data_IF_983758805951
#
_entry.id   IF_983758805951
#
_cell.length_a   1.000
_cell.length_b   1.000
_cell.length_c   1.000
_cell.angle_alpha   90.00
_cell.angle_beta   90.00
_cell.angle_gamma   90.00
#
_symmetry.space_group_name_H-M   'P 1'
#
loop_
_entity.id
_entity.type
_entity.pdbx_description
1 polymer ?
#
# COMPACT_ATOMS: atom_id res chain seq x y z
N UNK A 1 22.24 46.96 -29.60
CA UNK A 1 20.97 45.32 -28.95
C UNK A 1 21.44 44.49 -28.18
N UNK A 2 20.78 44.45 -26.61
CA UNK A 2 21.30 43.51 -25.51
C UNK A 2 20.64 41.80 -26.37
N UNK A 3 21.11 41.30 -26.80
CA UNK A 3 20.78 39.63 -27.00
C UNK A 3 19.93 39.67 -26.09
N UNK A 4 18.89 38.98 -25.80
CA UNK A 4 17.97 38.07 -24.63
C UNK A 4 18.26 36.76 -24.95
N UNK A 5 18.70 35.98 -24.16
CA UNK A 5 18.54 34.84 -24.65
C UNK A 5 17.76 33.77 -24.23
N UNK A 6 17.26 32.60 -25.53
CA UNK A 6 16.18 32.12 -25.34
C UNK A 6 16.01 31.00 -25.12
N UNK A 7 17.07 30.35 -25.06
CA UNK A 7 16.56 28.60 -24.89
C UNK A 7 17.78 28.36 -23.37
N UNK A 8 18.66 28.95 -22.77
CA UNK A 8 19.28 28.72 -21.72
C UNK A 8 18.44 29.42 -20.40
N UNK A 9 18.03 30.62 -20.63
CA UNK A 9 17.06 31.03 -19.33
C UNK A 9 15.72 29.98 -19.14
N UNK A 10 15.56 28.92 -19.68
CA UNK A 10 14.45 27.77 -19.83
C UNK A 10 14.94 26.73 -18.79
N UNK A 11 16.28 26.84 -18.58
CA UNK A 11 17.67 25.73 -18.27
C UNK A 11 17.39 26.19 -16.67
N UNK A 12 17.16 25.90 -16.03
CA UNK A 12 18.11 26.35 -14.44
C UNK A 12 18.72 25.39 -13.79
N UNK A 13 18.96 25.36 -12.44
CA UNK A 13 19.36 24.51 -11.73
C UNK A 13 18.36 23.47 -11.61
N UNK A 14 18.75 22.13 -11.00
CA UNK A 14 17.75 21.02 -10.54
C UNK A 14 17.56 21.27 -8.86
N UNK A 15 16.62 21.24 -8.12
CA UNK A 15 16.10 21.28 -7.16
C UNK A 15 16.96 19.95 -6.08
N UNK A 16 17.59 20.59 -4.96
CA UNK A 16 17.78 19.29 -3.94
C UNK A 16 19.73 20.30 -3.64
N UNK A 17 20.13 19.92 -2.34
CA UNK A 17 21.79 19.95 -2.35
C UNK A 17 22.33 19.00 -2.35
N UNK A 18 22.96 18.14 -3.00
CA UNK A 18 24.30 16.60 -2.78
C UNK A 18 25.54 17.00 -1.52
N UNK A 19 25.51 17.77 -1.62
CA UNK A 19 26.50 18.17 -0.50
C UNK A 19 25.77 18.48 0.87
N UNK A 20 24.68 18.89 1.07
CA UNK A 20 23.61 18.86 2.52
C UNK A 20 23.33 17.40 2.52
N UNK A 21 23.12 16.39 1.37
CA UNK A 21 21.80 15.47 1.75
C UNK A 21 23.21 14.48 1.97
N UNK A 22 24.69 14.73 1.36
CA UNK A 22 25.60 13.42 1.94
C UNK A 22 25.94 13.83 3.26
N UNK A 23 25.54 15.18 3.45
CA UNK A 23 26.65 15.58 5.20
C UNK A 23 25.22 15.06 6.11
N UNK A 24 23.68 14.96 5.47
CA UNK A 24 23.00 14.62 6.40
C UNK A 24 22.99 13.39 6.37
N UNK A 25 23.57 12.24 5.26
CA UNK A 25 24.14 10.67 5.30
C UNK A 25 24.82 10.59 6.93
N UNK A 26 26.24 11.00 6.15
CA UNK A 26 27.41 10.85 7.22
C UNK A 26 26.93 11.04 8.82
N UNK A 27 25.83 12.25 8.92
CA UNK A 27 24.99 12.41 10.61
C UNK A 27 24.05 11.35 10.72
N UNK A 28 23.44 10.54 9.82
CA UNK A 28 22.97 9.36 10.16
C UNK A 28 24.05 8.27 10.38
N UNK A 29 24.78 7.87 9.57
CA UNK A 29 25.77 6.77 10.13
C UNK A 29 26.52 7.03 11.17
N UNK A 30 27.09 8.45 11.56
CA UNK A 30 27.55 8.16 13.07
C UNK A 30 26.53 8.22 13.58
N UNK A 31 25.34 8.05 13.59
CA UNK A 31 24.39 8.21 14.71
C UNK A 31 23.95 6.49 14.86
N UNK A 32 24.30 5.72 14.02
CA UNK A 32 24.10 4.68 13.99
C UNK A 32 25.47 3.88 14.60
N UNK A 33 26.62 3.98 14.44
CA UNK A 33 27.83 3.55 15.25
C UNK A 33 27.33 4.25 16.98
N UNK A 34 27.04 5.38 17.38
CA UNK A 34 26.84 5.44 18.67
C UNK A 34 25.85 4.22 18.92
N UNK A 35 24.47 4.13 18.27
CA UNK A 35 23.40 3.51 18.28
C UNK A 35 24.07 1.96 18.54
N UNK A 36 24.74 1.15 17.77
CA UNK A 36 25.41 0.12 17.59
C UNK A 36 26.51 0.14 19.12
N UNK A 37 27.10 1.04 19.47
CA UNK A 37 27.72 1.10 20.72
C UNK A 37 26.78 1.08 21.95
N UNK A 38 25.98 1.21 22.29
CA UNK A 38 24.68 1.34 23.25
C UNK A 38 24.37 0.19 22.81
N UNK A 39 24.16 -0.71 21.77
CA UNK A 39 23.51 -2.10 21.92
C UNK A 39 24.75 -3.04 22.43
N UNK A 40 25.64 -2.57 22.10
CA UNK A 40 26.88 -3.58 22.27
C UNK A 40 26.67 -3.50 24.16
N UNK A 41 26.49 -2.46 24.79
CA UNK A 41 25.88 -2.55 25.93
C UNK A 41 25.49 -2.62 26.58
N UNK A 42 24.12 -2.90 26.21
CA UNK A 42 22.83 -3.67 26.74
C UNK A 42 23.06 -5.28 26.39
N UNK A 43 23.73 -5.82 25.37
CA UNK A 43 24.06 -7.25 25.22
C UNK A 43 24.90 -7.90 26.49
N UNK A 44 25.86 -6.67 26.99
CA UNK A 44 26.43 -7.05 27.88
C UNK A 44 25.54 -6.94 29.63
N UNK A 45 24.79 -6.85 29.30
CA UNK A 45 24.10 -6.59 30.91
C UNK A 45 23.63 -8.51 31.33
N UNK A 46 23.15 -9.17 30.43
CA UNK A 46 22.92 -10.25 31.64
C UNK A 46 24.25 -11.22 32.04
N UNK A 47 25.27 -10.60 31.84
CA UNK A 47 26.40 -11.51 32.03
C UNK A 47 27.05 -10.40 33.75
N UNK A 48 26.12 -9.51 33.68
CA UNK A 48 26.51 -8.53 35.01
C UNK A 48 25.52 -8.83 36.30
N UNK A 49 24.56 -9.17 36.15
CA UNK A 49 23.46 -9.70 36.61
C UNK A 49 23.61 -11.22 37.06
N UNK A 50 24.43 -12.27 36.92
CA UNK A 50 24.59 -13.26 37.25
C UNK A 50 24.20 -14.38 38.27
N UNK A 51 23.96 -12.98 39.11
CA UNK A 51 23.53 -13.62 40.72
C UNK A 51 21.53 -14.07 40.69
N UNK A 52 20.93 -13.53 39.48
CA UNK A 52 19.24 -13.53 39.68
C UNK A 52 19.48 -15.14 39.04
N UNK A 53 18.50 -15.55 40.38
CA UNK A 53 18.24 -17.23 39.85
C UNK A 53 16.34 -17.45 39.50
N UNK A 54 16.02 -18.80 39.11
CA UNK A 54 14.72 -18.59 39.11
C UNK A 54 13.96 -17.81 38.06
N UNK A 55 12.10 -17.17 38.49
CA UNK A 55 12.09 -16.47 37.82
C UNK A 55 11.83 -14.84 37.73
N UNK A 56 12.90 -14.52 38.50
CA UNK A 56 13.50 -13.17 37.80
C UNK A 56 14.49 -13.09 36.70
N UNK A 57 14.84 -13.95 36.74
CA UNK A 57 16.45 -14.45 35.90
C UNK A 57 15.27 -14.71 34.42
N UNK A 58 14.53 -15.61 34.52
CA UNK A 58 13.66 -16.25 33.31
C UNK A 58 12.72 -14.75 32.69
N UNK A 59 12.14 -13.63 33.43
CA UNK A 59 11.77 -12.55 33.08
C UNK A 59 12.50 -11.39 32.69
N UNK A 60 13.54 -11.72 33.47
CA UNK A 60 14.92 -10.96 32.83
C UNK A 60 15.41 -11.13 31.21
N UNK A 61 15.66 -12.43 31.40
CA UNK A 61 15.92 -12.67 30.37
C UNK A 61 14.64 -12.89 28.33
N UNK A 62 13.45 -12.96 28.87
CA UNK A 62 12.69 -12.45 28.16
C UNK A 62 12.76 -10.94 28.01
N UNK A 63 12.59 -10.06 28.78
CA UNK A 63 12.63 -8.71 28.72
C UNK A 63 13.45 -8.25 28.19
N UNK A 64 15.01 -9.07 28.26
CA UNK A 64 16.37 -8.69 27.38
C UNK A 64 16.16 -8.78 25.72
N UNK A 65 15.75 -10.18 26.04
CA UNK A 65 15.51 -10.37 24.39
C UNK A 65 14.82 -9.59 23.31
N UNK A 66 13.52 -9.18 23.77
CA UNK A 66 12.59 -8.53 22.96
C UNK A 66 13.36 -7.13 23.30
N UNK A 67 13.96 -6.28 23.95
CA UNK A 67 14.59 -5.00 23.99
C UNK A 67 15.78 -5.31 22.92
N UNK A 68 16.77 -6.37 22.88
CA UNK A 68 18.09 -6.56 22.26
C UNK A 68 17.29 -6.57 20.49
N UNK A 69 16.18 -7.23 20.38
CA UNK A 69 15.31 -7.44 19.03
C UNK A 69 15.01 -5.88 18.60
N UNK A 70 14.84 -5.48 19.25
CA UNK A 70 14.05 -4.18 19.21
C UNK A 70 15.17 -3.01 19.13
N UNK A 71 16.32 -3.11 19.62
CA UNK A 71 17.46 -2.33 19.61
C UNK A 71 18.28 -2.46 18.12
N UNK A 72 18.53 -3.83 18.04
CA UNK A 72 19.54 -4.11 16.58
C UNK A 72 18.65 -3.56 15.78
N UNK A 73 17.25 -3.20 15.79
CA UNK A 73 16.61 -3.07 14.33
C UNK A 73 16.33 -1.88 13.91
N UNK A 74 16.63 -1.00 15.39
CA UNK A 74 16.76 0.23 15.00
C UNK A 74 18.40 1.03 14.59
N UNK A 75 19.24 0.12 15.28
CA UNK A 75 20.68 0.08 14.48
C UNK A 75 20.35 0.00 12.93
N UNK A 76 19.92 -1.44 12.64
CA UNK A 76 19.84 -1.23 11.31
C UNK A 76 19.51 -0.56 10.20
N UNK A 77 18.11 -0.33 10.91
CA UNK A 77 16.99 0.88 10.30
C UNK A 77 17.83 2.38 9.70
N UNK A 78 18.41 2.54 10.81
CA UNK A 78 19.39 3.67 11.01
C UNK A 78 20.27 3.50 9.81
N UNK A 79 21.27 2.68 9.78
CA UNK A 79 21.92 2.44 8.81
C UNK A 79 21.48 2.42 7.35
N UNK A 80 20.53 1.62 7.36
CA UNK A 80 19.78 1.64 5.67
C UNK A 80 19.19 3.15 5.41
N UNK A 81 18.79 3.82 6.08
CA UNK A 81 18.53 5.04 6.20
C UNK A 81 19.69 6.19 5.51
N UNK A 82 20.71 5.31 6.30
CA UNK A 82 21.60 6.36 5.55
C UNK A 82 22.18 6.08 4.21
N UNK A 83 22.46 4.57 3.96
CA UNK A 83 22.79 4.13 2.88
C UNK A 83 21.74 4.80 1.23
N UNK A 84 20.21 4.40 1.88
CA UNK A 84 19.53 5.49 1.25
C UNK A 84 19.70 7.24 0.83
N UNK A 85 19.87 7.50 2.01
CA UNK A 85 20.37 8.87 1.78
C UNK A 85 21.44 9.45 0.19
N UNK A 86 22.93 8.18 0.83
CA UNK A 86 23.86 8.13 -0.18
C UNK A 86 23.41 8.11 -1.22
N UNK A 87 22.55 7.06 -1.57
CA UNK A 87 22.57 7.01 -3.40
C UNK A 87 21.32 8.25 -3.77
N UNK A 88 20.84 9.10 -2.91
CA UNK A 88 19.99 10.11 -3.29
C UNK A 88 21.07 10.94 -3.75
N UNK A 89 21.93 11.54 -2.78
CA UNK A 89 22.88 12.28 -3.03
C UNK A 89 23.54 12.26 -4.10
N UNK A 90 24.02 11.20 -4.59
CA UNK A 90 24.88 10.27 -5.57
C UNK A 90 23.55 10.94 -7.04
N UNK A 91 22.65 10.64 -6.84
CA UNK A 91 21.68 10.77 -7.97
C UNK A 91 21.33 11.76 -8.26
N UNK A 92 21.04 13.08 -7.23
CA UNK A 92 20.48 14.16 -7.56
C UNK A 92 22.16 14.97 -7.98
N UNK A 93 23.13 14.69 -7.83
CA UNK A 93 24.22 15.14 -8.05
C UNK A 93 24.71 14.68 -9.43
N UNK A 94 24.42 13.84 -10.28
CA UNK A 94 24.39 12.75 -11.48
C UNK A 94 23.71 14.21 -12.39
N UNK A 95 22.38 14.35 -11.56
CA UNK A 95 21.23 15.35 -12.31
C UNK A 95 21.82 16.38 -12.27
N UNK A 96 22.14 17.40 -11.51
CA UNK A 96 22.99 18.24 -11.77
C UNK A 96 23.46 18.38 -12.47
N UNK A 97 24.78 17.66 -12.95
CA UNK A 97 25.92 17.69 -14.05
C UNK A 97 24.93 17.46 -15.71
N UNK A 98 23.89 16.71 -15.26
CA UNK A 98 23.13 16.70 -16.66
C UNK A 98 22.71 18.13 -17.42
N UNK A 99 22.12 18.97 -15.86
CA UNK A 99 21.33 19.83 -16.28
C UNK A 99 22.32 21.20 -16.73
N UNK A 100 23.17 21.51 -16.22
CA UNK A 100 24.76 21.89 -16.68
C UNK A 100 24.96 21.98 -18.09
N UNK A 101 25.17 20.31 -18.56
CA UNK A 101 25.52 19.90 -19.90
C UNK A 101 24.36 20.67 -20.31
N UNK A 102 23.23 20.40 -20.65
CA UNK A 102 21.83 21.04 -21.19
C UNK A 102 21.63 22.57 -21.10
N UNK A 103 22.08 23.39 -20.41
CA UNK A 103 22.58 24.60 -20.00
C UNK A 103 23.43 25.09 -21.03
N UNK A 104 24.73 24.55 -20.86
CA UNK A 104 26.10 24.67 -22.42
C UNK A 104 25.21 24.78 -23.14
N UNK A 105 24.89 23.77 -23.87
CA UNK A 105 24.02 23.41 -25.13
C UNK A 105 22.78 24.40 -25.67
N UNK A 106 22.12 24.71 -24.61
CA UNK A 106 21.36 25.96 -25.00
C UNK A 106 22.43 27.42 -25.24
N UNK A 107 23.11 27.28 -23.97
CA UNK A 107 23.82 28.68 -24.43
C UNK A 107 24.67 28.97 -26.10
N UNK A 108 25.01 27.37 -26.09
CA UNK A 108 25.57 27.23 -27.46
C UNK A 108 24.41 28.30 -28.83
N UNK A 109 22.94 27.30 -28.67
CA UNK A 109 22.07 27.67 -29.41
C UNK A 109 21.88 29.37 -29.31
N UNK A 110 21.86 29.77 -28.76
CA UNK A 110 21.57 31.40 -28.18
C UNK A 110 22.72 32.00 -28.35
N UNK A 111 24.00 31.59 -28.75
CA UNK A 111 25.38 32.22 -29.30
C UNK A 111 24.96 32.25 -30.62
N UNK A 112 24.63 31.23 -31.60
CA UNK A 112 23.88 30.69 -33.00
C UNK A 112 23.32 32.13 -33.49
N UNK A 113 21.76 32.20 -32.48
CA UNK A 113 20.98 33.39 -32.79
C UNK A 113 21.42 34.81 -32.50
N UNK A 114 22.14 35.09 -31.51
CA UNK A 114 23.21 36.39 -31.57
C UNK A 114 24.14 36.73 -32.37
N UNK A 115 24.94 35.97 -33.05
CA UNK A 115 25.71 36.31 -34.26
C UNK A 115 25.04 36.14 -35.61
N UNK A 116 23.72 35.81 -35.23
CA UNK A 116 23.00 36.18 -36.26
C UNK A 116 22.91 37.52 -37.21
N UNK A 117 23.14 37.87 -38.32
CA UNK A 117 22.55 39.58 -38.96
C UNK A 117 21.09 39.83 -38.63
N UNK A 118 20.52 41.28 -38.44
CA UNK A 118 19.47 41.06 -37.89
C UNK A 118 18.34 40.44 -39.31
N UNK A 119 18.65 40.76 -40.31
CA UNK A 119 17.40 40.02 -41.05
C UNK A 119 17.49 38.24 -41.18
N UNK A 120 18.68 38.16 -40.66
CA UNK A 120 18.87 36.02 -40.81
C UNK A 120 17.92 35.81 -39.29
N UNK A 121 18.07 36.55 -38.01
CA UNK A 121 17.70 36.01 -37.04
C UNK A 121 16.58 35.37 -36.73
N UNK A 122 15.18 35.62 -37.36
CA UNK A 122 14.46 34.86 -37.34
C UNK A 122 14.87 33.55 -37.95
N UNK A 123 14.89 33.26 -39.60
CA UNK A 123 15.66 32.07 -40.08
C UNK A 123 16.04 31.14 -39.40
N UNK A 124 17.10 31.80 -38.59
CA UNK A 124 18.63 31.17 -37.60
C UNK A 124 17.38 30.62 -36.43
N UNK A 125 16.48 31.33 -35.51
CA UNK A 125 15.61 30.61 -34.38
C UNK A 125 14.42 29.65 -35.14
N UNK A 126 14.00 29.78 -36.13
CA UNK A 126 13.45 29.04 -37.15
C UNK A 126 14.63 27.45 -37.05
N UNK A 127 15.48 27.68 -37.43
CA UNK A 127 16.63 26.48 -37.87
C UNK A 127 17.06 25.67 -36.56
N UNK A 128 17.09 26.24 -35.51
CA UNK A 128 17.28 26.05 -33.67
C UNK A 128 16.46 25.48 -33.15
N UNK A 129 14.92 26.19 -33.59
CA UNK A 129 13.99 25.73 -32.40
C UNK A 129 13.56 24.07 -32.30
N UNK A 130 13.52 23.63 -32.92
CA UNK A 130 14.22 22.12 -32.93
C UNK A 130 14.62 21.57 -31.75
N UNK A 131 15.52 21.69 -31.77
CA UNK A 131 17.26 21.70 -31.46
C UNK A 131 16.75 22.34 -29.77
N UNK A 132 16.38 23.39 -29.62
CA UNK A 132 16.15 23.80 -28.11
C UNK A 132 14.86 23.80 -27.77
N UNK A 133 13.98 23.24 -27.95
CA UNK A 133 12.50 22.51 -27.61
C UNK A 133 12.94 21.22 -27.18
N UNK A 134 14.14 20.37 -27.88
CA UNK A 134 14.43 19.13 -27.58
C UNK A 134 15.33 19.23 -26.09
N UNK A 135 16.19 19.90 -26.09
CA UNK A 135 16.96 20.75 -24.67
C UNK A 135 16.03 21.02 -23.74
N UNK A 136 15.15 21.65 -23.42
CA UNK A 136 13.72 21.96 -22.71
C UNK A 136 13.02 20.67 -22.20
N UNK A 137 12.90 20.04 -22.90
CA UNK A 137 11.93 18.76 -22.94
C UNK A 137 12.89 17.72 -22.40
N UNK A 138 14.26 17.67 -22.61
CA UNK A 138 15.22 16.55 -21.61
C UNK A 138 15.55 17.89 -20.64
N UNK A 139 15.32 18.60 -20.11
CA UNK A 139 15.41 19.20 -18.77
C UNK A 139 14.41 19.19 -17.97
N UNK A 140 12.94 19.09 -18.20
CA UNK A 140 12.18 18.74 -17.81
C UNK A 140 11.24 17.39 -17.34
N UNK A 141 12.78 16.40 -18.01
CA UNK A 141 12.56 15.45 -17.56
C UNK A 141 13.56 14.88 -16.60
N UNK A 142 14.51 15.70 -16.39
CA UNK A 142 15.21 15.93 -15.12
C UNK A 142 14.79 16.27 -13.62
N UNK A 143 13.67 17.01 -14.40
CA UNK A 143 13.07 18.00 -12.89
C UNK A 143 12.11 16.28 -12.08
N UNK A 144 11.49 16.03 -13.40
CA UNK A 144 10.55 14.70 -13.19
C UNK A 144 11.24 13.61 -12.57
N UNK A 145 12.29 13.33 -13.25
CA UNK A 145 13.42 12.56 -12.28
C UNK A 145 13.66 12.56 -10.98
N UNK A 146 13.99 14.27 -10.88
CA UNK A 146 14.33 14.64 -9.61
C UNK A 146 13.83 14.44 -8.16
N UNK A 147 12.33 14.99 -8.87
CA UNK A 147 10.91 14.84 -7.92
C UNK A 147 10.61 12.96 -7.08
N UNK A 148 11.06 11.84 -8.36
CA UNK A 148 11.01 10.86 -7.97
C UNK A 148 11.65 9.84 -7.35
N UNK A 149 12.60 10.34 -7.72
CA UNK A 149 14.09 10.17 -6.76
C UNK A 149 14.14 10.19 -5.14
N UNK A 150 13.26 11.75 -4.99
CA UNK A 150 13.04 12.21 -3.65
C UNK A 150 12.10 11.85 -3.41
N UNK A 151 10.80 11.22 -3.53
CA UNK A 151 9.96 10.27 -2.82
C UNK A 151 10.46 8.80 -2.87
N UNK A 152 11.25 8.16 -3.97
CA UNK A 152 12.07 6.75 -3.41
C UNK A 152 12.59 7.02 -2.29
N UNK A 153 13.60 7.77 -2.21
CA UNK A 153 14.35 8.17 -0.94
C UNK A 153 13.32 7.96 0.56
N UNK A 154 12.74 8.96 0.35
CA UNK A 154 11.72 9.27 1.87
C UNK A 154 11.01 7.78 1.87
N UNK A 155 10.74 7.09 0.87
CA UNK A 155 9.72 6.01 1.21
C UNK A 155 10.94 4.95 1.75
N UNK A 156 12.14 4.93 1.01
CA UNK A 156 13.10 3.86 1.90
C UNK A 156 13.56 4.27 3.26
N UNK A 157 13.73 5.34 3.18
CA UNK A 157 14.12 6.06 4.29
C UNK A 157 13.08 5.80 5.77
N UNK A 158 11.45 5.79 5.02
CA UNK A 158 10.55 6.13 5.93
C UNK A 158 10.37 4.38 6.69
N UNK A 159 10.79 3.45 5.43
CA UNK A 159 11.17 1.86 6.03
C UNK A 159 11.49 1.37 6.90
N UNK A 160 13.21 2.15 6.50
CA UNK A 160 14.27 1.66 7.17
C UNK A 160 13.80 2.63 8.75
N UNK A 161 13.53 3.64 8.75
CA UNK A 161 12.88 3.69 10.02
C UNK A 161 11.50 3.50 10.89
N UNK A 162 10.90 2.60 10.19
CA UNK A 162 9.36 2.15 10.81
C UNK A 162 9.41 1.48 11.62
N UNK A 163 8.65 2.43 12.68
CA UNK A 163 8.46 1.35 13.73
C UNK A 163 7.29 1.16 14.80
N UNK A 164 6.66 0.23 14.83
CA UNK A 164 4.92 0.23 15.05
C UNK A 164 4.92 -0.43 16.73
N UNK A 165 4.02 -0.21 17.28
CA UNK A 165 3.55 -0.32 18.46
C UNK A 165 3.09 -2.17 18.12
N UNK A 166 4.13 -2.76 19.41
CA UNK A 166 3.38 -3.89 19.47
C UNK A 166 2.44 -4.77 20.10
N UNK A 167 1.90 -5.25 19.16
CA UNK A 167 0.66 -5.86 19.00
C UNK A 167 0.22 -7.22 18.77
N UNK A 168 -0.44 -7.72 20.24
CA UNK A 168 -0.70 -9.22 20.40
C UNK A 168 -1.46 -9.78 20.35
N UNK A 169 -1.85 -10.89 19.66
CA UNK A 169 -3.33 -11.62 20.35
C UNK A 169 -3.50 -11.94 21.33
N UNK A 170 -5.18 -12.66 21.87
CA UNK A 170 -5.36 -13.55 22.89
C UNK A 170 -4.71 -14.33 23.53
N UNK A 171 -3.96 -15.38 22.40
CA UNK A 171 -2.88 -16.37 22.61
C UNK A 171 -1.66 -15.50 23.43
N UNK A 172 -1.40 -14.33 23.02
CA UNK A 172 0.29 -13.74 23.17
C UNK A 172 1.18 -13.92 22.14
N UNK A 173 0.45 -14.23 21.10
CA UNK A 173 1.55 -14.17 19.32
C UNK A 173 1.69 -13.05 18.72
N UNK A 174 2.42 -13.05 18.67
CA UNK A 174 2.54 -11.09 17.49
C UNK A 174 2.01 -11.10 16.33
N UNK A 175 1.14 -10.28 16.55
CA UNK A 175 0.10 -10.04 15.42
C UNK A 175 1.31 -8.76 14.36
N UNK A 176 1.72 -7.41 14.86
CA UNK A 176 2.57 -6.83 14.67
C UNK A 176 4.63 -7.60 13.99
N UNK A 177 4.81 -8.89 14.04
CA UNK A 177 5.64 -9.47 13.49
C UNK A 177 6.00 -9.27 11.98
N UNK A 178 6.64 -8.79 11.61
CA UNK A 178 7.09 -9.02 10.07
C UNK A 178 7.91 -9.33 9.86
N UNK A 179 8.13 -10.11 8.40
CA UNK A 179 9.21 -10.88 8.19
C UNK A 179 9.89 -10.03 6.56
N UNK A 180 11.17 -10.70 6.72
CA UNK A 180 11.27 -10.16 5.01
C UNK A 180 10.88 -10.93 3.84
N UNK A 181 10.66 -10.60 3.01
CA UNK A 181 10.40 -11.18 1.38
C UNK A 181 11.41 -12.06 1.38
N UNK A 182 11.53 -13.78 0.91
CA UNK A 182 12.52 -14.00 0.11
C UNK A 182 12.95 -13.84 -1.08
N UNK A 183 14.05 -14.33 -1.67
CA UNK A 183 13.94 -14.35 -2.98
C UNK A 183 13.48 -15.03 -3.87
N UNK A 184 12.77 -16.07 -3.87
CA UNK A 184 11.89 -16.54 -4.13
C UNK A 184 10.17 -15.96 -4.16
N UNK A 185 9.53 -14.97 -3.19
CA UNK A 185 8.67 -14.56 -2.83
C UNK A 185 8.97 -13.00 -3.70
N UNK A 186 9.82 -12.56 -3.62
CA UNK A 186 9.94 -11.49 -4.62
C UNK A 186 9.83 -11.73 -6.53
N UNK A 187 10.60 -12.80 -6.45
CA UNK A 187 10.01 -13.30 -7.52
C UNK A 187 9.02 -13.45 -8.55
N UNK A 188 8.31 -14.41 -7.17
CA UNK A 188 7.11 -15.01 -7.36
C UNK A 188 5.68 -13.72 -7.66
N UNK A 189 5.66 -12.58 -6.97
CA UNK A 189 5.63 -11.54 -6.77
C UNK A 189 5.33 -10.77 -8.27
N UNK A 190 7.12 -10.66 -8.62
CA UNK A 190 7.09 -9.70 -9.94
C UNK A 190 6.29 -10.67 -11.12
N UNK A 191 6.21 -11.83 -10.92
CA UNK A 191 5.55 -12.52 -11.90
C UNK A 191 3.95 -12.49 -11.83
N UNK A 192 3.48 -12.35 -10.74
CA UNK A 192 2.22 -11.96 -10.43
C UNK A 192 1.97 -10.85 -10.77
N UNK A 193 2.67 -9.70 -10.83
CA UNK A 193 2.31 -8.34 -11.72
C UNK A 193 2.15 -8.21 -12.97
N UNK A 194 2.87 -9.02 -14.02
CA UNK A 194 2.48 -9.47 -15.61
C UNK A 194 1.38 -10.13 -15.63
N UNK A 195 0.62 -11.59 -15.14
CA UNK A 195 -0.16 -11.55 -14.80
C UNK A 195 -0.96 -11.95 -13.60
N UNK A 196 -1.71 -10.44 -13.04
CA UNK A 196 -2.14 -10.92 -11.00
C UNK A 196 -3.02 -11.88 -11.46
N UNK A 197 -4.13 -11.90 -12.60
CA UNK A 197 -5.54 -13.14 -12.57
C UNK A 197 -6.33 -13.26 -11.19
N UNK A 198 -6.96 -14.25 -10.94
CA UNK A 198 -7.45 -14.57 -9.53
C UNK A 198 -6.86 -14.71 -8.54
N UNK A 199 -6.11 -13.84 -7.68
CA UNK A 199 -5.40 -14.05 -6.38
C UNK A 199 -6.00 -14.62 -5.69
N UNK A 200 -5.88 -15.65 -4.84
CA UNK A 200 -6.51 -15.89 -3.81
C UNK A 200 -6.14 -15.64 -2.78
N UNK A 201 -6.93 -15.03 -1.89
CA UNK A 201 -6.08 -14.36 -0.43
C UNK A 201 -6.59 -15.26 0.85
N UNK A 202 -6.35 -15.10 1.63
CA UNK A 202 -6.09 -15.23 3.02
C UNK A 202 -5.87 -14.39 4.15
N UNK A 203 -6.55 -13.17 4.61
CA UNK A 203 -6.16 -12.42 5.67
C UNK A 203 -5.56 -12.79 6.87
N UNK A 204 -5.41 -14.00 7.33
CA UNK A 204 -5.32 -14.76 8.58
C UNK A 204 -5.43 -13.98 10.07
N UNK A 205 -4.66 -12.88 10.63
CA UNK A 205 -4.56 -12.85 12.04
C UNK A 205 -4.60 -10.68 11.93
N UNK A 206 -5.06 -10.24 11.16
CA UNK A 206 -4.84 -8.52 11.20
C UNK A 206 -6.24 -8.30 10.73
N UNK A 207 -7.02 -7.79 11.82
CA UNK A 207 -8.20 -7.24 11.26
C UNK A 207 -9.08 -6.47 10.27
N UNK A 208 -8.21 -6.17 9.18
CA UNK A 208 -8.38 -5.25 8.39
C UNK A 208 -8.95 -5.02 6.94
N UNK A 209 -10.45 -6.36 7.12
CA UNK A 209 -11.24 -7.66 6.16
C UNK A 209 -11.50 -6.20 5.13
N UNK A 210 -11.55 -5.30 5.63
CA UNK A 210 -13.04 -3.76 5.16
C UNK A 210 -11.58 -2.96 3.62
N UNK A 211 -10.39 -3.09 4.48
CA UNK A 211 -9.44 -2.76 3.08
C UNK A 211 -9.37 -4.15 2.17
N UNK A 212 -8.64 -5.64 2.58
CA UNK A 212 -8.71 -6.10 1.49
C UNK A 212 -10.02 -6.97 0.74
N UNK A 213 -11.40 -6.66 1.33
CA UNK A 213 -12.17 -6.90 0.50
C UNK A 213 -12.19 -6.06 -0.20
N UNK A 214 -11.88 -4.81 -0.34
CA UNK A 214 -11.90 -3.86 -1.53
C UNK A 214 -10.60 -4.14 -2.52
N UNK A 215 -9.52 -4.32 -1.82
CA UNK A 215 -8.33 -5.03 -2.54
C UNK A 215 -8.96 -6.55 -3.54
N UNK A 216 -9.93 -6.94 -3.14
CA UNK A 216 -10.38 -8.62 -3.90
C UNK A 216 -11.17 -7.50 -5.07
N UNK A 217 -12.26 -6.55 -4.74
CA UNK A 217 -12.97 -6.36 -5.48
C UNK A 217 -12.47 -5.26 -6.84
N UNK A 218 -11.48 -4.98 -6.45
CA UNK A 218 -10.35 -4.01 -7.42
C UNK A 218 -9.87 -4.92 -8.54
N UNK A 219 -9.58 -5.95 -8.06
CA UNK A 219 -8.58 -7.39 -8.62
C UNK A 219 -9.51 -8.48 -9.49
N UNK A 220 -10.95 -8.12 -9.23
CA UNK A 220 -11.93 -8.87 -10.29
C UNK A 220 -12.08 -8.60 -11.87
N UNK A 221 -11.92 -7.07 -12.02
CA UNK A 221 -11.88 -6.23 -12.98
C UNK A 221 -10.39 -5.83 -14.03
N UNK A 222 -10.48 -6.45 -15.41
CA UNK A 222 -8.98 -6.11 -16.24
C UNK A 222 -8.59 -4.93 -16.03
N UNK A 223 -9.19 -3.46 -15.44
CA UNK A 223 -9.63 -2.38 -15.23
C UNK A 223 -8.49 -2.47 -13.87
N UNK A 224 -9.06 -2.91 -12.96
CA UNK A 224 -8.75 -2.58 -11.37
C UNK A 224 -7.66 -3.57 -11.44
N UNK A 225 -7.38 -4.67 -11.98
CA UNK A 225 -6.22 -5.14 -12.06
C UNK A 225 -4.65 -4.69 -12.76
N UNK A 226 -5.35 -3.69 -14.07
CA UNK A 226 -3.65 -2.72 -14.60
C UNK A 226 -3.37 -1.64 -13.37
N UNK A 227 -4.89 -0.98 -12.84
CA UNK A 227 -4.32 -0.25 -12.04
C UNK A 227 -4.09 -0.44 -10.49
N UNK A 228 -3.99 -1.67 -9.93
CA UNK A 228 -3.56 -2.23 -8.95
C UNK A 228 -1.61 -2.89 -9.17
N UNK A 229 -1.59 -2.78 -10.13
CA UNK A 229 -0.02 -3.29 -10.48
C UNK A 229 0.59 -2.02 -11.31
N UNK A 230 0.08 -1.10 -11.70
CA UNK A 230 0.39 0.55 -11.97
C UNK A 230 0.69 1.79 -10.51
N UNK A 231 -0.04 0.80 -9.44
CA UNK A 231 0.28 0.71 -8.27
C UNK A 231 1.35 0.62 -7.54
N UNK A 232 2.42 -0.32 -7.99
CA UNK A 232 3.32 -1.23 -7.88
C UNK A 232 4.49 -0.89 -8.70
N UNK A 233 5.60 -0.22 -8.58
CA UNK A 233 6.88 -0.32 -9.03
C UNK A 233 8.01 -1.28 -8.38
N UNK A 234 8.63 -2.16 -8.93
CA UNK A 234 9.81 -2.93 -8.09
C UNK A 234 11.22 -2.41 -8.52
N UNK A 235 11.64 -2.50 -7.39
CA UNK A 235 12.68 -1.78 -6.71
C UNK A 235 13.98 -3.12 -6.81
N UNK A 236 15.20 -2.36 -7.74
CA UNK A 236 16.56 -2.74 -7.57
C UNK A 236 17.63 -2.49 -6.49
N UNK A 237 18.39 -3.13 -6.08
CA UNK A 237 19.19 -2.68 -5.07
C UNK A 237 20.83 -2.10 -6.37
N UNK A 238 21.66 -1.69 -5.44
CA UNK A 238 23.13 -1.11 -6.55
C UNK A 238 23.80 -2.26 -7.20
N UNK A 239 23.26 -3.50 -6.80
CA UNK A 239 23.99 -4.87 -7.92
C UNK A 239 23.25 -4.97 -9.11
N UNK A 240 21.76 -4.39 -9.13
CA UNK A 240 20.87 -5.03 -9.90
C UNK A 240 19.79 -5.96 -9.60
N UNK A 241 20.12 -6.38 -8.20
CA UNK A 241 19.31 -7.25 -7.43
C UNK A 241 17.56 -6.76 -7.13
N UNK A 242 16.72 -8.17 -7.43
CA UNK A 242 15.31 -7.10 -6.89
C UNK A 242 15.51 -7.33 -5.51
N UNK A 243 14.89 -6.25 -4.12
CA UNK A 243 14.97 -6.26 -3.13
C UNK A 243 13.98 -6.15 -2.93
N UNK A 244 13.09 -5.51 -3.46
CA UNK A 244 11.57 -4.99 -2.48
C UNK A 244 11.13 -4.12 -3.39
N UNK A 245 9.82 -4.05 -3.20
CA UNK A 245 8.69 -2.86 -4.43
C UNK A 245 8.52 -1.67 -3.45
N UNK A 246 8.02 -0.26 -4.26
CA UNK A 246 7.03 0.58 -4.02
C UNK A 246 5.93 0.18 -4.59
N UNK A 247 5.01 0.90 -3.50
CA UNK A 247 3.43 0.71 -3.38
C UNK A 247 3.23 1.85 -3.37
N UNK A 248 2.54 2.19 -4.41
CA UNK A 248 1.13 3.80 -4.02
C UNK A 248 0.01 3.68 -3.77
N UNK A 249 -0.13 4.22 -2.29
CA UNK A 249 -1.85 4.16 -2.24
C UNK A 249 -2.09 5.60 -2.10
N UNK A 250 -3.78 5.72 -2.32
CA UNK A 250 -3.95 7.49 -2.39
C UNK A 250 -4.78 7.50 -1.14
N UNK A 251 -3.44 7.14 -0.21
CA UNK A 251 -4.07 7.85 0.98
C UNK A 251 -2.79 8.79 1.56
N UNK A 252 -2.42 9.68 2.15
CA UNK A 252 -1.27 10.21 2.44
C UNK A 252 -2.34 11.17 4.29
N UNK A 253 -1.90 10.28 5.19
CA UNK A 253 -2.32 10.39 6.51
C UNK A 253 -1.88 11.54 7.16
N UNK A 254 -0.68 12.13 5.76
CA UNK A 254 0.03 13.49 6.81
C UNK A 254 0.01 14.89 6.27
N UNK A 255 -0.88 14.66 4.80
CA UNK A 255 -1.11 15.57 3.48
C UNK A 255 -1.99 15.57 3.06
N UNK A 256 -3.50 15.18 3.61
CA UNK A 256 -5.04 14.64 3.33
C UNK A 256 -5.35 15.88 2.50
N UNK A 257 -4.88 17.01 2.30
CA UNK A 257 -5.42 17.83 1.55
C UNK A 257 -4.82 18.64 0.54
N UNK A 258 -3.25 18.46 0.32
CA UNK A 258 -2.34 18.46 -0.29
C UNK A 258 -2.12 17.28 -1.53
N UNK A 259 -1.67 16.13 -1.00
CA UNK A 259 -1.60 14.61 -2.02
C UNK A 259 -2.59 13.92 -2.02
N UNK A 260 -3.51 13.43 -2.71
CA UNK A 260 -4.27 12.21 -2.56
C UNK A 260 -3.30 11.28 -2.46
N UNK A 261 -2.20 10.85 -2.29
CA UNK A 261 -1.10 9.52 -2.82
C UNK A 261 0.28 9.58 -2.03
N UNK A 262 0.61 8.14 -1.21
CA UNK A 262 1.78 8.60 -0.70
C UNK A 262 2.48 7.25 -1.26
N UNK A 263 3.74 6.56 -1.51
CA UNK A 263 4.52 5.63 -1.82
C UNK A 263 5.48 5.31 -0.72
N UNK A 264 5.29 3.91 -0.23
CA UNK A 264 5.83 3.29 0.41
C UNK A 264 6.81 2.15 0.25
N UNK A 265 7.95 1.70 0.56
CA UNK A 265 9.12 0.78 0.33
C UNK A 265 8.71 -0.32 0.89
N UNK A 266 8.69 -1.54 0.57
CA UNK A 266 8.42 -3.06 1.06
C UNK A 266 9.06 -3.93 0.96
N UNK A 267 9.96 -4.21 1.53
CA UNK A 267 11.24 -5.54 1.51
C UNK A 267 10.54 -6.52 2.38
N UNK A 268 9.43 -6.50 3.56
CA UNK A 268 9.24 -7.30 4.47
C UNK A 268 7.63 -7.19 4.21
N UNK A 269 7.08 -8.08 4.87
CA UNK A 269 5.44 -8.19 5.43
C UNK A 269 4.65 -9.01 6.26
N UNK A 270 3.67 -8.21 7.16
CA UNK A 270 3.23 -8.77 8.09
C UNK A 270 3.78 -10.85 8.33
N UNK A 271 4.25 -11.20 9.12
CA UNK A 271 3.83 -12.91 9.51
C UNK A 271 2.47 -13.43 9.13
N UNK A 272 1.80 -12.71 10.22
CA UNK A 272 0.35 -12.68 10.38
C UNK A 272 -1.05 -12.36 9.54
N UNK A 273 -0.03 -11.46 8.52
CA UNK A 273 -0.76 -10.80 7.52
C UNK A 273 -1.57 -11.58 6.40
N UNK A 274 -1.64 -10.79 5.65
CA UNK A 274 -2.85 -11.29 4.27
C UNK A 274 -1.30 -12.26 3.52
N UNK A 275 -1.73 -13.12 2.81
CA UNK A 275 -0.87 -14.33 2.41
C UNK A 275 -1.60 -15.19 0.92
N UNK A 276 -1.15 -15.86 0.00
CA UNK A 276 -1.17 -16.85 -0.44
C UNK A 276 -2.20 -18.50 0.02
N UNK A 277 -2.83 -19.09 -0.73
CA UNK A 277 -3.22 -19.67 0.00
C UNK A 277 -2.46 -20.83 0.13
N UNK A 278 -1.28 -20.50 -0.48
CA UNK A 278 0.46 -21.82 -0.69
C UNK A 278 1.06 -21.06 0.84
N UNK A 279 0.19 -20.09 1.04
CA UNK A 279 1.00 -19.43 2.61
C UNK A 279 2.61 -18.50 2.62
N UNK A 280 2.75 -18.01 1.35
CA UNK A 280 3.46 -17.36 0.62
C UNK A 280 3.19 -15.79 0.78
N UNK A 281 3.83 -14.93 1.00
CA UNK A 281 3.25 -13.89 0.49
C UNK A 281 3.22 -13.29 -1.24
N UNK A 282 1.94 -12.78 -1.50
CA UNK A 282 1.39 -12.44 -2.53
C UNK A 282 1.47 -10.99 -2.94
N UNK A 283 1.07 -10.16 -3.98
CA UNK A 283 0.34 -8.83 -4.38
C UNK A 283 -0.09 -8.17 -2.95
N UNK A 284 -1.02 -8.70 -2.62
CA UNK A 284 -2.07 -8.53 -1.24
C UNK A 284 -0.82 -7.94 -0.21
N UNK A 285 -0.35 -8.85 0.52
CA UNK A 285 0.53 -8.84 1.48
C UNK A 285 1.72 -7.39 0.94
N UNK A 286 2.04 -6.83 -0.05
CA UNK A 286 2.73 -5.95 -0.36
C UNK A 286 1.25 -4.50 0.08
N UNK A 287 0.38 -4.55 -0.53
CA UNK A 287 -0.77 -3.54 -0.27
C UNK A 287 -1.10 -3.46 0.93
N UNK A 288 -1.16 -4.31 2.08
CA UNK A 288 -1.67 -4.96 3.54
C UNK A 288 -0.31 -4.30 3.88
N UNK A 289 0.99 -4.56 3.94
CA UNK A 289 2.62 -3.89 4.38
C UNK A 289 2.98 -2.57 4.24
N UNK A 290 2.20 -2.05 2.99
CA UNK A 290 2.30 -0.41 3.02
C UNK A 290 1.41 0.25 3.52
N UNK A 291 -0.04 -0.11 3.56
CA UNK A 291 -0.71 0.13 4.50
C UNK A 291 -0.57 0.60 5.98
N UNK A 292 -0.25 -0.37 6.40
CA UNK A 292 0.42 -0.30 7.62
C UNK A 292 1.27 0.31 7.83
N UNK A 293 2.35 0.25 7.05
CA UNK A 293 3.34 1.25 7.18
C UNK A 293 3.46 3.22 7.34
N UNK A 294 1.89 3.24 6.67
CA UNK A 294 1.34 4.26 6.08
C UNK A 294 0.58 4.52 7.62
N UNK A 295 0.05 4.08 8.53
CA UNK A 295 -0.69 4.35 9.92
C UNK A 295 0.54 3.86 10.91
N UNK A 296 0.68 4.88 11.76
CA UNK A 296 1.61 4.80 12.82
C UNK A 296 0.97 3.81 13.95
N UNK A 297 0.19 3.58 13.88
CA UNK A 297 -0.40 2.49 14.61
C UNK A 297 -0.06 1.10 14.48
N UNK A 298 0.27 0.78 13.29
CA UNK A 298 0.84 -0.55 12.45
C UNK A 298 -0.75 -1.14 12.77
N UNK A 299 -0.69 -2.56 13.56
CA UNK A 299 -1.77 -3.83 13.16
C UNK A 299 -2.37 -3.55 14.20
N UNK A 300 -2.69 -2.41 15.08
CA UNK A 300 -3.11 -2.05 16.24
C UNK A 300 -4.71 -1.07 15.91
N UNK A 301 -5.67 -1.65 16.51
CA UNK A 301 -7.33 -0.72 16.02
C UNK A 301 -7.15 0.74 15.64
N UNK A 302 -8.28 1.32 14.69
CA UNK A 302 -7.80 2.48 14.04
C UNK A 302 -7.90 3.33 14.86
N UNK A 303 -8.59 3.53 16.05
CA UNK A 303 -8.47 4.59 17.15
C UNK A 303 -7.17 4.95 17.80
N UNK A 304 -6.50 4.08 17.47
CA UNK A 304 -4.96 3.99 18.15
C UNK A 304 -3.83 4.53 17.01
N UNK A 305 -4.81 4.48 15.29
CA UNK A 305 -4.00 4.80 14.31
C UNK A 305 -3.27 3.75 13.39
N UNK A 306 -3.79 2.36 13.81
CA UNK A 306 -3.82 1.25 13.17
C UNK A 306 -4.66 1.08 11.47
N UNK A 307 -4.39 -0.51 11.62
CA UNK A 307 -4.96 -0.70 9.96
C UNK A 307 -6.33 -1.73 10.63
N UNK A 308 -6.36 -2.41 11.70
CA UNK A 308 -7.38 -2.92 11.97
C UNK A 308 -8.61 -2.08 12.55
N UNK A 309 -9.68 -2.72 11.68
CA UNK A 309 -11.05 -2.05 11.30
C UNK A 309 -11.31 -1.07 11.02
N UNK A 310 -12.10 -0.85 10.25
CA UNK A 310 -12.15 0.44 8.90
C UNK A 310 -13.54 0.17 8.56
N UNK A 311 -13.47 0.86 7.06
CA UNK A 311 -15.07 0.74 6.33
C UNK A 311 -14.58 0.74 5.01
N UNK A 312 -15.23 -0.45 4.25
CA UNK A 312 -14.76 -0.68 2.79
C UNK A 312 -15.14 0.47 1.67
N UNK A 313 -15.71 1.44 1.79
CA UNK A 313 -15.66 2.74 1.24
C UNK A 313 -14.71 3.35 1.30
N UNK A 314 -13.78 4.16 2.41
CA UNK A 314 -12.91 4.78 2.76
C UNK A 314 -11.87 3.93 1.76
N UNK A 315 -11.70 2.51 2.30
CA UNK A 315 -10.49 1.99 1.39
C UNK A 315 -10.39 1.53 0.07
N UNK A 316 -12.05 1.51 -0.41
CA UNK A 316 -12.42 1.90 -1.86
C UNK A 316 -11.60 2.79 -2.64
N UNK A 317 -11.88 4.20 -1.71
CA UNK A 317 -11.60 4.99 -2.41
C UNK A 317 -10.08 5.33 -2.44
N UNK A 318 -9.42 4.86 -1.06
CA UNK A 318 -7.92 5.03 -1.10
C UNK A 318 -6.84 3.57 -2.03
N UNK A 319 -7.59 2.52 -2.76
CA UNK A 319 -6.91 2.07 -3.53
C UNK A 319 -7.47 2.28 -4.95
N UNK A 320 -8.50 2.79 -5.29
CA UNK A 320 -9.04 3.30 -6.49
C UNK A 320 -8.60 4.61 -6.72
N UNK A 321 -8.28 5.51 -5.67
CA UNK A 321 -8.23 7.15 -5.95
C UNK A 321 -9.55 7.56 -6.57
N UNK A 322 -10.99 7.40 -7.41
CA UNK A 322 -11.76 7.39 -7.44
C UNK A 322 -12.50 7.61 -6.08
N UNK A 323 -13.55 7.98 -6.49
CA UNK A 323 -14.76 8.97 -4.84
C UNK A 323 -15.16 7.18 -4.95
N UNK A 324 -16.56 7.08 -3.86
CA UNK A 324 -17.57 5.60 -3.57
C UNK A 324 -18.83 6.34 -2.95
N UNK A 325 -19.97 6.08 -3.31
CA UNK A 325 -21.01 5.93 -2.61
C UNK A 325 -21.06 4.70 -1.90
N UNK A 326 -22.65 4.84 -0.58
CA UNK A 326 -23.26 4.16 -0.06
C UNK A 326 -24.55 3.62 -0.11
N UNK A 327 -24.81 2.57 -0.43
CA UNK A 327 -26.48 2.35 -0.85
C UNK A 327 -26.48 1.69 0.87
N UNK A 328 -27.47 2.04 1.65
CA UNK A 328 -27.86 1.29 2.62
C UNK A 328 -28.92 0.74 2.57
N UNK A 329 -29.39 -0.39 2.98
CA UNK A 329 -30.50 -0.95 3.40
C UNK A 329 -31.35 -0.46 4.04
N UNK A 330 -32.64 -0.57 3.92
CA UNK A 330 -33.90 0.27 4.16
C UNK A 330 -34.10 -0.98 5.59
N UNK A 331 -34.60 0.07 6.36
CA UNK A 331 -34.90 -0.89 8.32
C UNK A 331 -36.54 -1.13 7.72
N UNK A 332 -37.20 -0.88 6.80
CA UNK A 332 -38.80 -1.10 6.93
C UNK A 332 -39.50 -0.23 7.15
N UNK A 333 -40.49 0.24 6.49
CA UNK A 333 -41.43 1.44 6.58
C UNK A 333 -42.40 0.91 5.95
N UNK A 334 -43.79 1.06 6.43
CA UNK A 334 -45.04 0.85 6.27
C UNK A 334 -45.06 0.00 4.46
N UNK A 335 -45.71 -0.92 4.90
CA UNK A 335 -45.21 -1.52 3.20
C UNK A 335 -44.51 -2.27 2.40
N UNK A 336 -43.19 -2.02 2.97
CA UNK A 336 -41.79 -1.91 2.63
C UNK A 336 -41.10 -3.00 4.01
N UNK A 337 -40.41 -4.27 3.20
CA UNK A 337 -40.06 -5.09 3.93
C UNK A 337 -38.33 -4.45 4.43
N UNK A 338 -37.98 -4.80 5.50
CA UNK A 338 -36.37 -4.78 5.90
C UNK A 338 -35.75 -5.07 4.55
N UNK A 339 -34.55 -4.91 4.55
CA UNK A 339 -33.41 -4.92 2.96
C UNK A 339 -33.30 -4.24 1.82
N UNK A 340 -32.72 -4.32 0.96
CA UNK A 340 -32.03 -3.80 -0.27
C UNK A 340 -33.72 -3.81 -1.34
N UNK A 341 -33.77 -2.57 -1.57
CA UNK A 341 -35.18 -2.35 -2.54
C UNK A 341 -34.70 -2.60 -4.23
N UNK A 342 -35.75 -2.84 -4.84
CA UNK A 342 -35.38 -3.68 -6.19
C UNK A 342 -34.10 -2.73 -7.11
N UNK A 343 -34.67 -1.44 -6.64
CA UNK A 343 -33.90 -0.60 -7.89
C UNK A 343 -32.36 -0.25 -7.08
N UNK A 344 -31.74 -0.53 -5.39
CA UNK A 344 -30.94 -0.86 -5.11
C UNK A 344 -30.30 -1.74 -5.49
N UNK A 345 -30.70 -2.95 -5.44
CA UNK A 345 -30.51 -4.27 -6.10
C UNK A 345 -29.64 -4.07 -7.81
N UNK A 346 -30.74 -3.36 -8.74
CA UNK A 346 -30.47 -3.08 -9.53
C UNK A 346 -28.86 -2.26 -10.11
N UNK A 347 -28.85 -1.17 -8.94
CA UNK A 347 -27.52 -0.71 -9.36
C UNK A 347 -26.51 -0.85 -8.90
N UNK A 348 -26.36 -2.41 -8.01
CA UNK A 348 -25.52 -3.18 -7.59
C UNK A 348 -24.91 -3.83 -8.81
N UNK A 349 -26.16 -4.60 -9.42
CA UNK A 349 -25.78 -5.40 -10.87
C UNK A 349 -25.10 -4.37 -11.87
N UNK A 350 -26.01 -3.11 -12.18
CA UNK A 350 -25.17 -2.20 -13.35
C UNK A 350 -23.89 -1.85 -12.65
N UNK A 351 -23.60 -1.66 -11.53
CA UNK A 351 -22.08 -1.68 -10.91
C UNK A 351 -21.24 -2.27 -10.99
N UNK A 352 -21.67 -3.98 -10.85
CA UNK A 352 -20.87 -4.82 -11.51
C UNK A 352 -20.75 -5.35 -13.08
N UNK A 353 -21.57 -4.93 -13.67
CA UNK A 353 -21.40 -5.33 -15.34
C UNK A 353 -20.46 -4.28 -15.57
N UNK A 354 -20.31 -2.89 -14.69
CA UNK A 354 -19.61 -1.69 -15.55
C UNK A 354 -18.06 -2.25 -14.83
N UNK A 355 -17.80 -3.93 -14.44
CA UNK A 355 -16.60 -3.82 -13.90
C UNK A 355 -16.27 -2.52 -12.27
N UNK A 356 -17.01 -2.01 -11.66
CA UNK A 356 -16.81 -1.53 -10.67
C UNK A 356 -16.71 -2.21 -9.28
N UNK A 357 -15.48 -1.50 -8.78
CA UNK A 357 -15.57 -2.47 -6.98
C UNK A 357 -16.49 -1.89 -6.86
N UNK A 358 -17.31 -3.83 -6.15
CA UNK A 358 -18.07 -3.15 -4.99
C UNK A 358 -18.04 -4.68 -3.61
N UNK A 359 -18.17 -3.71 -2.56
CA UNK A 359 -18.17 -4.29 -1.29
C UNK A 359 -19.25 -4.19 -0.38
N UNK A 360 -19.27 -4.80 0.61
CA UNK A 360 -20.32 -5.23 1.66
C UNK A 360 -19.73 -5.23 2.90
N UNK A 361 -20.60 -4.93 4.17
CA UNK A 361 -20.26 -5.15 5.66
C UNK A 361 -21.32 -5.54 6.42
N UNK A 362 -21.01 -5.99 7.53
CA UNK A 362 -22.06 -7.14 8.39
C UNK A 362 -21.80 -5.95 9.50
N UNK A 363 -21.14 -5.41 10.37
CA UNK A 363 -21.13 -4.63 11.14
C UNK A 363 -22.07 -3.44 11.61
N UNK A 364 -22.86 -2.40 10.28
CA UNK A 364 -24.17 -1.76 10.46
C UNK A 364 -25.41 -2.49 10.60
N UNK A 365 -25.55 -3.97 10.48
CA UNK A 365 -26.24 -4.62 10.48
C UNK A 365 -27.89 -4.45 11.72
N UNK A 366 -28.64 -4.54 11.40
CA UNK A 366 -29.74 -5.09 12.13
C UNK A 366 -29.91 -6.73 12.61
N UNK A 367 -29.58 -7.76 12.06
CA UNK A 367 -29.55 -8.66 11.75
C UNK A 367 -28.99 -9.43 13.06
N UNK A 368 -29.42 -10.71 14.15
CA UNK A 368 -29.00 -11.40 15.02
C UNK A 368 -28.31 -11.74 14.86
N UNK A 369 -26.62 -11.41 15.08
CA UNK A 369 -25.72 -12.67 15.42
C UNK A 369 -25.97 -13.57 16.88
N UNK A 370 -25.21 -14.32 16.91
CA UNK A 370 -24.95 -15.18 18.37
C UNK A 370 -24.29 -14.64 18.93
N UNK A 371 -24.43 -13.69 20.46
CA UNK A 371 -23.92 -13.25 21.04
C UNK A 371 -22.34 -13.66 21.87
N UNK A 372 -22.44 -15.27 21.46
CA UNK A 372 -20.88 -15.47 21.72
C UNK A 372 -20.07 -15.99 21.11
N UNK A 373 -19.99 -15.98 19.46
CA UNK A 373 -19.49 -16.35 18.49
C UNK A 373 -19.70 -14.72 17.69
N UNK A 374 -20.16 -14.22 17.22
CA UNK A 374 -20.88 -12.95 16.57
C UNK A 374 -21.50 -13.40 15.10
N UNK A 375 -21.42 -15.22 14.99
CA UNK A 375 -22.22 -15.53 13.89
C UNK A 375 -23.72 -15.71 13.83
N UNK A 376 -23.51 -15.91 12.19
CA UNK A 376 -25.15 -16.21 12.38
C UNK A 376 -25.72 -17.24 10.89
N UNK A 377 -26.15 -18.04 11.01
CA UNK A 377 -26.26 -19.11 10.27
C UNK A 377 -26.86 -18.70 8.74
N UNK A 378 -26.94 -19.22 7.82
CA UNK A 378 -27.56 -18.84 6.30
C UNK A 378 -27.43 -19.95 5.38
N UNK A 379 -28.46 -19.82 4.91
CA UNK A 379 -28.61 -21.02 3.88
C UNK A 379 -27.47 -20.18 2.68
N UNK A 380 -26.48 -20.80 1.90
CA UNK A 380 -25.74 -20.50 0.76
C UNK A 380 -25.42 -21.60 -0.35
N UNK A 381 -25.11 -21.28 -1.50
CA UNK A 381 -24.20 -22.11 -2.34
C UNK A 381 -22.99 -21.65 -2.59
N UNK A 382 -21.96 -22.92 -2.29
CA UNK A 382 -20.69 -23.00 -2.20
C UNK A 382 -20.63 -22.64 -4.19
N UNK A 383 -18.60 -22.46 -4.28
CA UNK A 383 -18.20 -22.25 -5.48
C UNK A 383 -18.15 -23.68 -6.37
N UNK A 384 -18.57 -24.55 -5.97
CA UNK A 384 -18.82 -25.78 -6.51
C UNK A 384 -20.26 -26.42 -6.59
N UNK A 385 -21.00 -25.32 -6.55
CA UNK A 385 -22.35 -25.31 -6.92
C UNK A 385 -23.21 -26.33 -5.71
N UNK A 386 -22.55 -26.75 -4.52
CA UNK A 386 -23.65 -27.39 -3.56
C UNK A 386 -24.45 -26.52 -2.30
N UNK A 387 -25.55 -27.17 -1.86
CA UNK A 387 -25.73 -26.13 -0.91
C UNK A 387 -25.31 -26.69 0.16
N UNK A 388 -25.24 -25.45 1.12
CA UNK A 388 -24.58 -25.46 2.13
C UNK A 388 -25.06 -24.30 3.28
N UNK A 389 -24.93 -24.49 4.65
CA UNK A 389 -25.06 -23.80 5.87
C UNK A 389 -23.64 -23.07 5.89
N UNK A 390 -23.78 -21.80 6.05
CA UNK A 390 -22.81 -20.57 6.33
C UNK A 390 -22.51 -20.20 8.11
N UNK A 391 -22.00 -20.21 8.55
CA UNK A 391 -21.56 -19.17 9.64
C UNK A 391 -20.79 -18.04 9.08
N UNK A 392 -21.95 -17.01 8.80
CA UNK A 392 -21.79 -15.36 8.70
C UNK A 392 -21.10 -14.81 9.51
N UNK A 393 -20.08 -13.81 9.77
CA UNK A 393 -18.96 -13.31 10.70
C UNK A 393 -20.04 -11.78 10.68
N UNK A 394 -19.91 -11.35 11.69
CA UNK A 394 -20.59 -10.12 12.33
C UNK A 394 -19.19 -8.89 12.06
N UNK A 395 -19.30 -7.81 12.18
CA UNK A 395 -18.61 -6.71 12.07
C UNK A 395 -17.17 -7.45 10.86
N UNK A 396 -17.58 -7.91 9.84
CA UNK A 396 -16.53 -7.76 8.79
C UNK A 396 -17.02 -7.68 7.83
N UNK A 397 -16.02 -7.72 6.46
CA UNK A 397 -16.34 -6.59 5.39
C UNK A 397 -16.04 -7.80 3.80
N UNK A 398 -16.59 -7.66 3.33
CA UNK A 398 -16.81 -8.89 2.22
C UNK A 398 -16.96 -8.37 0.28
N UNK A 399 -16.31 -8.90 -0.11
CA UNK A 399 -15.94 -8.14 -1.45
C UNK A 399 -17.89 -8.77 -2.17
N UNK A 400 -18.77 -7.68 -3.04
CA UNK A 400 -19.57 -8.30 -3.06
C UNK A 400 -19.05 -8.66 -5.08
N UNK A 401 -19.03 -9.93 -5.89
CA UNK A 401 -18.67 -10.57 -6.62
C UNK A 401 -19.49 -10.73 -7.61
N UNK A 402 -20.91 -11.10 -7.74
CA UNK A 402 -21.28 -10.96 -8.45
C UNK A 402 -22.86 -10.84 -8.15
N UNK A 403 -24.02 -10.67 -8.63
CA UNK A 403 -25.60 -10.02 -8.39
C UNK A 403 -26.21 -10.92 -9.75
N UNK A 404 -27.80 -11.16 -9.20
CA UNK A 404 -29.06 -11.79 -9.96
C UNK A 404 -30.08 -11.18 -9.28
N UNK A 405 -31.16 -11.54 -10.28
CA UNK A 405 -32.35 -10.58 -9.40
C UNK A 405 -32.70 -11.10 -8.06
N UNK A 406 -31.72 -12.52 -7.81
CA UNK A 406 -32.00 -13.54 -6.60
C UNK A 406 -30.97 -13.23 -5.98
N UNK A 407 -30.01 -13.59 -6.13
CA UNK A 407 -29.30 -13.99 -4.73
C UNK A 407 -27.38 -12.76 -5.32
N UNK A 408 -27.14 -13.08 -4.52
CA UNK A 408 -25.80 -12.65 -4.71
C UNK A 408 -24.59 -13.52 -4.53
N UNK A 409 -23.34 -13.26 -4.89
CA UNK A 409 -22.36 -13.76 -4.48
C UNK A 409 -21.14 -12.98 -4.13
N UNK A 410 -20.73 -13.62 -2.94
CA UNK A 410 -19.91 -12.36 -2.02
C UNK A 410 -18.73 -13.49 -1.54
N UNK A 411 -17.57 -12.68 -1.59
CA UNK A 411 -16.19 -13.49 -1.91
C UNK A 411 -15.63 -12.89 0.22
N UNK A 412 -15.11 -13.94 0.87
CA UNK A 412 -14.79 -13.90 1.95
C UNK A 412 -13.44 -13.01 2.61
N UNK A 413 -12.72 -12.20 2.54
CA UNK A 413 -11.55 -12.17 2.48
C UNK A 413 -10.34 -13.16 3.64
N UNK A 414 -11.18 -13.38 4.44
CA UNK A 414 -10.36 -15.08 4.73
C UNK A 414 -9.99 -16.02 3.98
N UNK A 415 -10.57 -16.27 2.78
CA UNK A 415 -10.24 -17.19 1.82
C UNK A 415 -11.10 -18.44 1.74
N UNK A 416 -11.89 -18.18 3.37
CA UNK A 416 -12.36 -19.51 3.49
C UNK A 416 -14.31 -18.88 4.15
N UNK A 417 -15.24 -19.28 4.16
CA UNK A 417 -15.98 -19.50 5.12
C UNK A 417 -16.64 -20.98 6.44
N UNK A 418 -16.62 -20.94 7.65
CA UNK A 418 -17.12 -21.68 8.29
C UNK A 418 -18.38 -22.28 8.25
N UNK A 419 -18.33 -23.55 8.01
CA UNK A 419 -19.63 -24.19 8.17
C UNK A 419 -20.62 -24.31 9.28
N UNK A 420 -21.82 -24.86 9.22
CA UNK A 420 -22.49 -24.83 10.22
C UNK A 420 -22.47 -26.53 10.47
N UNK A 421 -21.71 -26.10 12.07
CA UNK A 421 -21.14 -27.98 12.55
C UNK A 421 -19.31 -28.05 12.46
N UNK A 422 -18.92 -26.84 12.17
CA UNK A 422 -17.81 -27.01 11.49
C UNK A 422 -17.21 -27.96 10.71
N UNK A 423 -15.97 -26.85 10.51
CA UNK A 423 -15.32 -26.83 9.43
C UNK A 423 -14.90 -25.78 8.04
N UNK A 424 -14.62 -26.23 7.00
CA UNK A 424 -14.23 -24.74 6.26
C UNK A 424 -14.73 -25.28 4.72
N UNK A 425 -15.43 -23.68 3.82
CA UNK A 425 -15.53 -23.86 2.64
C UNK A 425 -14.01 -23.77 2.01
N UNK A 426 -14.15 -24.47 0.45
CA UNK A 426 -12.76 -24.60 -0.33
C UNK A 426 -12.13 -22.99 -0.89
N UNK A 427 -13.10 -21.98 -0.71
CA UNK A 427 -12.80 -20.31 -1.06
C UNK A 427 -13.74 -19.82 -0.03
N UNK A 428 -13.11 -18.35 -0.26
CA UNK A 428 -14.20 -17.25 0.08
C UNK A 428 -15.21 -17.37 -0.26
N UNK A 429 -15.29 -17.74 -1.81
CA UNK A 429 -17.06 -17.47 -2.13
C UNK A 429 -17.89 -18.27 -1.72
N UNK A 430 -19.40 -17.61 -1.68
CA UNK A 430 -20.77 -18.35 -1.92
C UNK A 430 -21.68 -17.39 -2.03
N UNK A 431 -22.76 -18.14 -2.58
CA UNK A 431 -23.73 -17.32 -2.90
C UNK A 431 -25.30 -17.18 -2.32
N UNK A 432 -26.11 -16.56 -1.58
CA UNK A 432 -26.99 -16.36 -0.70
C UNK A 432 -28.06 -15.90 -1.58
N UNK A 433 -29.28 -15.18 -1.20
CA UNK A 433 -30.51 -14.95 -1.26
C UNK A 433 -30.23 -13.33 -1.37
N UNK A 434 -31.11 -12.81 -2.28
CA UNK A 434 -31.05 -11.08 -1.22
C UNK A 434 -32.13 -10.78 -0.39
N UNK A 435 -32.30 -11.73 0.22
CA UNK A 435 -33.24 -11.70 1.73
C UNK A 435 -31.93 -11.99 2.83
N UNK A 436 -31.84 -12.75 2.74
CA UNK A 436 -30.20 -13.00 3.58
C UNK A 436 -29.30 -11.74 3.60
N UNK A 437 -28.60 -11.95 2.31
CA UNK A 437 -27.99 -10.47 2.49
C UNK A 437 -28.71 -9.22 2.60
N UNK A 438 -29.79 -8.68 2.35
CA UNK A 438 -30.43 -7.85 3.34
C UNK A 438 -30.86 -7.94 4.70
N UNK A 439 -30.94 -9.14 5.13
CA UNK A 439 -31.14 -9.40 6.60
C UNK A 439 -29.62 -9.19 7.32
N UNK A 440 -28.30 -9.86 6.65
CA UNK A 440 -27.34 -9.54 7.26
C UNK A 440 -25.92 -8.71 6.85
N UNK A 441 -26.12 -8.13 5.90
CA UNK A 441 -25.32 -6.86 5.19
C UNK A 441 -26.25 -5.83 5.70
N UNK A 442 -25.11 -4.64 6.57
CA UNK A 442 -25.95 -3.76 6.64
C UNK A 442 -25.79 -2.40 5.74
N UNK A 443 -24.44 -2.42 5.02
CA UNK A 443 -24.39 -1.38 3.47
C UNK A 443 -23.66 -2.28 2.37
N UNK A 444 -23.69 -0.99 1.31
CA UNK A 444 -23.16 -2.06 -0.12
C UNK A 444 -22.19 -1.00 -0.28
N UNK A 445 -20.92 -0.70 -0.53
CA UNK A 445 -20.00 0.60 -0.93
C UNK A 445 -19.87 0.04 -2.56
N UNK A 446 -19.65 1.30 -3.16
CA UNK A 446 -19.13 1.10 -4.67
C UNK A 446 -19.09 1.81 -5.39
N UNK A 447 -17.59 1.60 -5.62
CA UNK A 447 -16.35 2.66 -6.03
C UNK A 447 -17.34 3.61 -7.55
N UNK A 448 -16.19 4.56 -8.22
CA UNK A 448 -17.06 5.46 -8.86
C UNK A 448 -15.77 5.28 -10.20
N UNK A 449 -14.88 4.31 -10.14
CA UNK A 449 -13.98 3.85 -10.72
C UNK A 449 -12.64 4.32 -10.55
N UNK A 450 -11.58 4.56 -11.55
CA UNK A 450 -10.48 4.48 -11.33
C UNK A 450 -9.72 6.15 -11.79
N UNK A 451 -8.36 6.15 -10.65
CA UNK A 451 -7.78 6.99 -11.26
C UNK A 451 -7.12 6.90 -12.61
N UNK A 452 -7.28 8.15 -13.33
CA UNK A 452 -6.82 8.04 -14.66
C UNK A 452 -5.05 8.99 -14.51
#
# INVERSE_FOLDING_TARGET
MIAMPLFSLLIGDIPGDAAAINATASGVETTAQVMETNTQELEGIPGRIRAWEGEARESFDSAHQEIRKQALHVVDGIGQAGDALVGYGASVSALQRKADELHHQALTIDAQIDAAPPLAKLPTIVAVARQGNGLLSAYRSLLDQAQALGAECAALVREALHLEPVNRDESGSYISDRTALSDEELEDILRQLDDMGSLEMNQRGIGDCYFLSALIALNDSTEGREHLRNMIKPHYDENGKLDGYFVTIYDDPLHRDESRKRTEFVDDVYASGARGKDGKANVYSLFESAYGQMHQGGTMPGNNGGITGGWPGPATKELSGGDYHVIDKSNGFLFFKEGYKPWDQMEVRDALEADKPVTAETATTSGQFHPDRNTAVVHATDSSGRDINVELVGQHAYQVKSATADTVTIVNPWGHNYLEGGGTTPTGEITISWEDFGKYYGSIAVGDGYAK
#
